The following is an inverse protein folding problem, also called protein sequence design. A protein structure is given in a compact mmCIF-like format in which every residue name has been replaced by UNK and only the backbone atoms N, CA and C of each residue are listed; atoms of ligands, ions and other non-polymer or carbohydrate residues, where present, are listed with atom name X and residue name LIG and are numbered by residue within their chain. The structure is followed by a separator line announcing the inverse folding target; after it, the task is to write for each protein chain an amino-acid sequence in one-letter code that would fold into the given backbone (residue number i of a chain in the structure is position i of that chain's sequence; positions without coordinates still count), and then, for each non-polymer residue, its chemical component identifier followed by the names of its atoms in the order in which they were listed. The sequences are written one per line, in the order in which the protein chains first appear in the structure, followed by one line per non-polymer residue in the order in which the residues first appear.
data_IF_363819110447
#
_entry.id   IF_363819110447
#
_cell.length_a   1.000
_cell.length_b   1.000
_cell.length_c   1.000
_cell.angle_alpha   90.00
_cell.angle_beta   90.00
_cell.angle_gamma   90.00
#
_symmetry.space_group_name_H-M   'P 1'
#
loop_
_entity.id
_entity.type
_entity.pdbx_description
1 polymer ?
#
# COMPACT_ATOMS: atom_id res chain seq x y z
N UNK A 1 6.55 17.14 8.81
CA UNK A 1 6.92 16.35 9.98
C UNK A 1 8.11 15.87 10.28
N UNK A 2 9.15 16.36 11.39
CA UNK A 2 9.93 15.65 11.51
C UNK A 2 9.83 14.11 12.02
N UNK A 3 10.56 13.19 11.35
CA UNK A 3 10.72 11.46 11.64
C UNK A 3 11.28 11.47 13.26
N UNK A 4 9.99 11.72 14.28
CA UNK A 4 10.75 12.06 15.55
C UNK A 4 11.44 10.06 15.78
N UNK A 5 12.10 10.20 16.41
CA UNK A 5 13.03 9.04 17.17
C UNK A 5 12.03 7.84 17.19
N UNK A 6 10.89 7.39 16.65
CA UNK A 6 9.72 5.71 16.89
C UNK A 6 11.08 5.03 17.12
N UNK A 7 10.73 3.72 17.99
CA UNK A 7 10.59 2.76 17.82
C UNK A 7 10.92 2.37 16.62
N UNK A 8 11.84 1.68 15.87
CA UNK A 8 12.26 1.39 14.69
C UNK A 8 11.23 0.70 14.35
N UNK A 9 10.09 0.87 13.24
CA UNK A 9 9.50 0.48 12.67
C UNK A 9 10.39 -0.98 11.63
N UNK A 10 9.95 -2.03 12.40
CA UNK A 10 10.29 -3.42 11.69
C UNK A 10 10.67 -3.58 9.97
N UNK A 11 11.48 -3.96 9.61
CA UNK A 11 11.54 -4.56 8.06
C UNK A 11 10.52 -5.44 7.78
N UNK A 12 9.44 -5.76 6.66
CA UNK A 12 8.77 -5.90 6.35
C UNK A 12 9.34 -7.41 5.89
N UNK A 13 8.64 -8.05 6.50
CA UNK A 13 8.72 -9.82 6.30
C UNK A 13 8.08 -10.45 5.37
N UNK A 14 8.39 -11.26 4.31
CA UNK A 14 7.58 -11.80 3.25
C UNK A 14 6.83 -13.21 3.71
N UNK A 15 5.48 -13.27 3.50
CA UNK A 15 4.70 -14.48 4.00
C UNK A 15 4.29 -15.46 2.52
N UNK A 16 5.20 -16.23 1.98
CA UNK A 16 4.85 -16.87 0.56
C UNK A 16 3.28 -17.99 0.96
N UNK A 17 3.70 -18.10 2.18
CA UNK A 17 2.14 -19.04 2.21
C UNK A 17 1.17 -18.22 2.01
N UNK A 18 0.75 -17.25 2.07
CA UNK A 18 -0.41 -16.39 1.88
C UNK A 18 -0.44 -16.19 0.59
N UNK A 19 0.32 -15.77 -0.16
CA UNK A 19 0.32 -15.60 -1.44
C UNK A 19 -0.63 -16.46 -2.53
N UNK A 20 -0.60 -17.83 -2.44
CA UNK A 20 -1.36 -18.81 -3.11
C UNK A 20 -2.61 -18.52 -3.10
N UNK A 21 -3.44 -18.06 -1.81
CA UNK A 21 -4.49 -18.02 -1.37
C UNK A 21 -4.92 -16.71 -1.82
N UNK A 22 -3.87 -15.77 -1.71
CA UNK A 22 -4.22 -14.17 -2.05
C UNK A 22 -4.28 -14.11 -3.91
N UNK A 23 -3.25 -14.43 -4.17
CA UNK A 23 -3.77 -14.77 -5.94
C UNK A 23 -4.79 -15.42 -6.69
N UNK A 24 -5.23 -16.68 -5.91
CA UNK A 24 -6.63 -17.42 -6.59
C UNK A 24 -7.91 -16.39 -6.25
N UNK A 25 -7.76 -15.54 -5.00
CA UNK A 25 -8.52 -14.45 -4.83
C UNK A 25 -8.99 -13.31 -5.67
N UNK A 26 -7.71 -12.90 -5.57
CA UNK A 26 -7.16 -10.97 -6.31
C UNK A 26 -7.42 -11.54 -8.08
N UNK A 27 -7.18 -12.51 -8.04
CA UNK A 27 -6.44 -13.07 -10.00
C UNK A 27 -5.33 -12.40 -10.24
N UNK A 28 -4.44 -11.27 -9.66
CA UNK A 28 -3.31 -10.80 -9.54
C UNK A 28 -1.92 -11.25 -9.14
N UNK A 29 -1.19 -10.88 -9.57
CA UNK A 29 0.35 -11.25 -8.81
C UNK A 29 0.76 -10.54 -8.07
N UNK A 30 0.41 -10.74 -6.80
CA UNK A 30 0.36 -10.65 -5.22
C UNK A 30 1.65 -11.02 -4.41
N UNK A 31 2.40 -10.71 -3.31
CA UNK A 31 3.69 -10.76 -2.84
C UNK A 31 2.75 -10.16 -1.23
N UNK A 32 3.08 -11.15 -0.16
CA UNK A 32 2.22 -10.52 0.89
C UNK A 32 3.58 -10.47 1.88
N UNK A 33 3.32 -9.28 3.08
CA UNK A 33 4.52 -9.31 3.92
C UNK A 33 3.18 -8.79 5.43
N UNK A 34 4.25 -9.07 6.52
CA UNK A 34 3.75 -8.29 7.56
C UNK A 34 4.98 -7.63 8.19
N UNK A 35 4.87 -6.90 8.88
CA UNK A 35 5.59 -5.51 9.41
C UNK A 35 5.23 -4.70 10.95
N UNK A 36 5.58 -5.33 11.75
CA UNK A 36 5.01 -5.33 13.37
C UNK A 36 2.93 -6.10 12.89
N UNK A 37 2.12 -5.71 13.48
CA UNK A 37 1.23 -5.81 13.26
C UNK A 37 0.22 -5.41 11.58
N UNK A 38 1.32 -4.67 10.94
CA UNK A 38 0.49 -4.48 9.87
C UNK A 38 0.51 -5.62 8.72
N UNK A 39 -0.36 -6.17 7.86
CA UNK A 39 -0.18 -6.95 6.83
C UNK A 39 -0.18 -5.86 5.36
N UNK A 40 0.68 -6.11 4.83
CA UNK A 40 0.81 -5.80 3.12
C UNK A 40 0.55 -6.19 1.70
N UNK A 41 0.08 -6.48 1.05
CA UNK A 41 -0.24 -6.80 -0.07
C UNK A 41 0.45 -5.87 -1.31
N UNK A 42 1.35 -6.69 -1.93
CA UNK A 42 1.93 -5.57 -3.36
C UNK A 42 1.80 -6.53 -4.42
N UNK A 43 0.47 -5.92 -5.11
CA UNK A 43 -0.15 -6.16 -6.49
C UNK A 43 1.20 -5.33 -7.73
N UNK A 44 0.92 -6.15 -8.87
CA UNK A 44 2.34 -5.87 -9.67
C UNK A 44 1.53 -5.91 -11.15
N UNK A 45 0.44 -6.39 -11.62
CA UNK A 45 0.46 -6.73 -12.83
C UNK A 45 -1.15 -6.14 -13.12
N UNK A 46 -1.41 -5.04 -12.44
CA UNK A 46 -2.48 -4.35 -12.64
C UNK A 46 -2.40 -3.23 -13.84
N UNK A 47 -3.83 -3.16 -14.57
CA UNK A 47 -3.88 -2.27 -15.45
C UNK A 47 -3.35 -0.81 -14.98
N UNK A 48 -3.07 -0.15 -13.85
CA UNK A 48 -2.53 0.79 -13.17
C UNK A 48 -0.92 0.85 -12.87
N UNK A 49 -0.64 -0.24 -13.07
CA UNK A 49 0.58 -0.32 -12.27
C UNK A 49 0.48 -1.55 -10.97
N UNK A 50 1.72 -1.04 -10.20
CA UNK A 50 1.62 -2.03 -8.81
C UNK A 50 0.87 -0.86 -7.45
N UNK A 51 0.47 -1.59 -7.19
CA UNK A 51 -0.31 -1.21 -5.59
C UNK A 51 0.38 -1.71 -4.75
N UNK A 52 0.29 -0.57 -3.54
CA UNK A 52 0.50 -1.21 -1.79
C UNK A 52 -0.95 -1.53 -1.64
N UNK A 53 -1.18 -2.44 -0.79
CA UNK A 53 -2.36 -2.38 0.57
C UNK A 53 -1.86 -2.81 1.46
N UNK A 54 -1.79 -1.77 2.26
CA UNK A 54 -1.70 -1.51 3.98
C UNK A 54 -2.84 -1.76 4.83
N UNK A 55 -2.53 -2.71 5.63
CA UNK A 55 -3.95 -2.71 6.62
C UNK A 55 -3.41 -3.19 8.42
N UNK A 56 -4.04 -2.80 8.97
CA UNK A 56 -3.65 -3.00 10.34
C UNK A 56 -4.89 -3.50 11.30
N UNK A 57 -5.09 -4.22 11.57
CA UNK A 57 -6.59 -4.91 12.35
C UNK A 57 -7.30 -4.22 13.25
N UNK A 58 -6.32 -2.81 14.03
CA UNK A 58 -7.51 -1.99 15.00
C UNK A 58 -7.70 -0.82 14.82
N UNK A 59 -6.70 -0.45 13.62
CA UNK A 59 -6.74 1.04 13.74
C UNK A 59 -6.20 1.68 12.23
N UNK A 60 -5.84 2.61 11.31
CA UNK A 60 -4.87 2.85 10.32
C UNK A 60 -3.53 2.75 10.39
N UNK A 61 -2.97 2.49 9.61
CA UNK A 61 -1.33 2.32 9.43
C UNK A 61 -1.03 3.95 9.74
N UNK A 62 0.36 3.71 10.58
CA UNK A 62 0.86 5.09 11.04
C UNK A 62 1.53 5.72 9.83
N UNK A 63 1.97 7.23 9.44
CA UNK A 63 2.60 7.62 8.89
C UNK A 63 3.90 6.87 8.30
N UNK A 64 5.03 6.28 9.55
CA UNK A 64 5.67 5.57 9.53
C UNK A 64 5.66 4.27 8.78
N UNK A 65 4.65 3.67 9.46
CA UNK A 65 4.65 2.48 8.85
C UNK A 65 4.34 2.22 7.44
N UNK A 66 3.45 3.61 6.89
CA UNK A 66 3.62 3.51 5.50
C UNK A 66 4.62 3.95 4.74
N UNK A 67 5.13 4.66 5.22
CA UNK A 67 6.90 5.31 4.58
C UNK A 67 7.23 4.27 4.49
N UNK A 68 7.83 2.66 5.88
CA UNK A 68 8.42 2.04 6.08
C UNK A 68 8.67 1.23 4.90
N UNK A 69 6.97 0.80 4.52
CA UNK A 69 6.72 -0.29 3.65
C UNK A 69 6.65 0.06 2.12
N UNK A 70 6.42 1.41 2.12
CA UNK A 70 6.96 2.04 0.53
C UNK A 70 8.26 2.11 0.53
N UNK A 71 9.40 2.51 0.96
CA UNK A 71 10.57 2.57 1.17
C UNK A 71 11.27 1.06 0.72
N UNK A 72 10.76 0.18 1.48
CA UNK A 72 11.51 -0.97 1.68
C UNK A 72 10.87 -1.75 0.35
N UNK A 73 9.31 -1.61 -0.16
CA UNK A 73 9.10 -2.62 -1.05
C UNK A 73 8.87 -2.27 -2.00
N UNK A 74 8.73 -1.00 -2.89
CA UNK A 74 8.80 -0.64 -3.75
C UNK A 74 9.45 0.35 -4.37
N UNK A 75 10.04 0.57 -5.94
CA UNK A 75 11.27 0.82 -6.38
C UNK A 75 11.59 2.18 -5.98
N UNK A 76 12.66 3.03 -6.16
CA UNK A 76 13.47 3.78 -5.04
C UNK A 76 12.58 5.32 -5.76
N UNK A 77 12.69 5.26 -7.31
CA UNK A 77 12.88 6.29 -8.01
C UNK A 77 11.49 6.40 -8.85
N UNK A 78 10.17 5.70 -7.85
CA UNK A 78 8.77 5.98 -8.91
C UNK A 78 8.35 6.87 -7.47
N UNK A 79 7.70 8.39 -7.73
CA UNK A 79 6.56 8.91 -7.04
C UNK A 79 5.26 7.46 -6.90
N UNK A 80 5.13 7.76 -5.50
CA UNK A 80 3.08 7.21 -5.24
C UNK A 80 2.90 7.78 -4.76
N UNK A 81 1.42 7.32 -5.10
CA UNK A 81 0.20 8.71 -3.90
C UNK A 81 -0.51 7.76 -3.87
N UNK A 82 -0.92 8.09 -2.09
CA UNK A 82 -2.37 7.81 -1.35
C UNK A 82 -3.90 8.98 -2.05
N UNK A 83 -4.33 7.84 -2.95
CA UNK A 83 -5.33 8.85 -3.95
C UNK A 83 -6.54 8.32 -3.01
N UNK A 84 -7.37 9.52 -3.09
CA UNK A 84 -8.92 9.58 -2.60
C UNK A 84 -9.34 10.11 -3.76
N UNK A 85 -10.33 8.71 -4.41
CA UNK A 85 -10.76 8.95 -6.06
C UNK A 85 -12.45 9.66 -5.13
N UNK A 86 -12.93 9.86 -6.81
CA UNK A 86 -14.05 10.51 -6.43
C UNK A 86 -15.25 9.21 -5.75
N UNK A 87 -15.94 9.32 -4.64
CA UNK A 87 -16.52 8.70 -3.79
C UNK A 87 -17.18 7.46 -4.57
N UNK A 88 -18.02 7.47 -5.82
CA UNK A 88 -18.09 6.08 -6.36
C UNK A 88 -17.14 5.12 -7.25
N UNK A 89 -15.49 5.68 -7.31
CA UNK A 89 -14.97 4.58 -6.90
C UNK A 89 -14.20 4.43 -5.78
N UNK A 90 -14.61 5.06 -5.31
CA UNK A 90 -13.67 4.67 -3.65
C UNK A 90 -14.24 2.96 -3.24
N UNK A 91 -13.03 2.36 -3.19
CA UNK A 91 -12.83 0.73 -3.02
C UNK A 91 -12.30 0.88 -1.77
N UNK A 92 -12.58 0.25 -0.68
CA UNK A 92 -12.16 -0.14 0.26
C UNK A 92 -12.65 -1.17 1.23
N UNK A 93 -11.97 -2.48 0.59
CA UNK A 93 -12.83 -3.97 1.24
C UNK A 93 -12.32 -4.27 2.60
N UNK A 94 -11.22 -3.67 3.10
CA UNK A 94 -10.54 -3.95 4.49
C UNK A 94 -10.69 -2.82 5.36
N UNK A 95 -10.88 -2.61 6.34
CA UNK A 95 -11.22 -1.85 8.04
C UNK A 95 -9.73 -1.71 8.16
N UNK A 96 -9.54 -0.57 7.92
CA UNK A 96 -7.82 0.21 8.56
C UNK A 96 -6.91 0.18 7.45
N UNK A 97 -7.47 0.16 6.17
CA UNK A 97 -6.47 -0.22 4.87
C UNK A 97 -6.74 1.07 4.03
N UNK A 98 -4.78 1.19 3.75
CA UNK A 98 -4.36 2.48 2.68
C UNK A 98 -4.30 1.79 1.42
N UNK A 99 -4.53 2.42 0.18
CA UNK A 99 -4.13 2.15 -0.53
C UNK A 99 -2.96 2.92 -1.45
N UNK A 100 -1.58 2.42 -1.86
CA UNK A 100 -0.64 3.57 -2.31
C UNK A 100 -0.59 2.77 -3.78
N UNK A 101 -0.80 3.87 -4.81
CA UNK A 101 -0.29 3.55 -6.08
C UNK A 101 0.27 4.51 -6.97
N UNK A 102 1.59 3.55 -7.91
CA UNK A 102 1.96 4.70 -8.77
C UNK A 102 1.41 5.94 -9.03
N UNK A 103 2.24 7.17 -8.91
CA UNK A 103 1.71 8.23 -9.12
C UNK A 103 1.91 8.34 -10.73
N UNK A 104 0.39 8.85 -11.31
CA UNK A 104 0.59 8.92 -13.11
C UNK A 104 0.17 10.29 -13.19
N UNK A 105 0.88 11.04 -14.28
CA UNK A 105 0.35 12.07 -14.69
C UNK A 105 -0.60 12.54 -14.92
N UNK A 106 -1.74 13.59 -13.69
CA UNK A 106 -2.73 13.81 -13.68
C UNK A 106 -2.84 14.96 -14.85
N UNK A 107 -4.40 14.88 -15.61
CA UNK A 107 -3.86 15.97 -16.35
C UNK A 107 -4.31 17.26 -15.59
N UNK A 108 -3.92 18.83 -16.17
CA UNK A 108 -4.07 19.90 -15.34
C UNK A 108 -6.09 19.95 -14.93
N UNK A 109 -6.36 19.72 -13.51
CA UNK A 109 -7.43 20.22 -13.23
C UNK A 109 -7.69 21.42 -12.98
N UNK A 110 -8.81 22.22 -13.63
CA UNK A 110 -8.54 23.79 -12.72
C UNK A 110 -10.30 23.50 -12.35
N UNK A 111 -9.58 23.98 -10.73
CA UNK A 111 -10.21 24.12 -9.30
C UNK A 111 -11.97 25.30 -10.60
N UNK A 112 -12.86 24.86 -9.77
CA UNK A 112 -14.29 26.00 -9.86
C UNK A 112 -13.73 27.42 -9.16
#
# INVERSE_FOLDING_TARGET
MKRTAQTAVPYPARRPEVEVQARKLLGVSVRVYVMGECTIFVTTDEPDGWHLSISHPTRYPTWDEVAQARYALGPADQNVVMHLPPEREYVNLHDFCFHLHVERPHGKVVLP
#
